data_IF_487725492245
#
_entry.id   IF_487725492245
#
_cell.length_a   1.000
_cell.length_b   1.000
_cell.length_c   1.000
_cell.angle_alpha   90.00
_cell.angle_beta   90.00
_cell.angle_gamma   90.00
#
_symmetry.space_group_name_H-M   'P 1'
#
loop_
_entity.id
_entity.type
_entity.pdbx_description
1 polymer ?
#
# COMPACT_ATOMS: atom_id res chain seq x y z
N UNK A 1 -4.20 6.90 -10.98
CA UNK A 1 -5.43 8.22 -11.06
C UNK A 1 -6.51 7.55 -12.08
N UNK A 2 -8.00 8.08 -11.40
CA UNK A 2 -9.12 7.53 -11.74
C UNK A 2 -9.42 8.68 -12.76
N UNK A 3 -9.56 8.08 -14.05
CA UNK A 3 -10.32 9.09 -14.74
C UNK A 3 -11.99 8.63 -14.93
N UNK A 4 -12.64 9.34 -14.23
CA UNK A 4 -14.14 9.02 -14.39
C UNK A 4 -14.76 9.83 -15.63
N UNK A 5 -15.77 9.24 -16.68
CA UNK A 5 -16.46 9.85 -17.44
C UNK A 5 -17.09 10.47 -16.97
N UNK A 6 -17.31 11.52 -17.38
CA UNK A 6 -18.35 13.00 -17.14
C UNK A 6 -19.52 12.36 -16.54
N UNK A 7 -20.40 11.88 -17.31
CA UNK A 7 -21.94 11.40 -17.03
C UNK A 7 -21.78 10.58 -15.61
N UNK A 8 -20.74 9.31 -15.54
CA UNK A 8 -20.05 8.68 -14.13
C UNK A 8 -20.28 9.90 -13.01
N UNK A 9 -19.23 10.38 -13.34
CA UNK A 9 -18.78 11.86 -12.17
C UNK A 9 -19.82 13.08 -12.08
N UNK A 10 -20.79 13.15 -12.51
CA UNK A 10 -22.05 13.91 -12.83
C UNK A 10 -22.95 13.09 -11.67
N UNK A 11 -23.34 11.89 -12.33
CA UNK A 11 -23.81 11.04 -11.23
C UNK A 11 -23.53 10.71 -9.74
N UNK A 12 -22.00 10.54 -9.44
CA UNK A 12 -21.55 10.02 -8.59
C UNK A 12 -21.56 11.28 -7.36
N UNK A 13 -21.27 12.26 -8.22
CA UNK A 13 -22.14 13.83 -7.24
C UNK A 13 -23.14 14.07 -6.70
N UNK A 14 -24.08 13.95 -7.76
CA UNK A 14 -25.64 13.92 -7.17
C UNK A 14 -25.58 13.32 -5.66
N UNK A 15 -25.49 11.52 -6.47
CA UNK A 15 -25.63 10.79 -5.10
C UNK A 15 -25.33 11.10 -3.97
N UNK A 16 -23.71 11.59 -3.56
CA UNK A 16 -22.86 11.91 -2.54
C UNK A 16 -23.66 13.24 -2.03
N UNK A 17 -23.91 14.41 -2.72
CA UNK A 17 -24.67 15.30 -2.70
C UNK A 17 -25.87 15.07 -1.85
N UNK A 18 -27.04 14.16 -1.68
CA UNK A 18 -27.97 13.75 -1.13
C UNK A 18 -27.97 12.90 0.15
N UNK A 19 -26.60 12.40 0.48
CA UNK A 19 -26.16 11.54 1.71
C UNK A 19 -25.91 12.33 3.13
N UNK A 20 -27.19 12.37 3.91
CA UNK A 20 -27.07 13.17 5.22
C UNK A 20 -25.78 12.91 5.84
N UNK A 21 -25.34 12.12 5.99
CA UNK A 21 -23.57 12.03 6.60
C UNK A 21 -22.69 12.09 6.09
N UNK A 22 -22.77 13.01 4.37
CA UNK A 22 -22.25 14.14 4.24
C UNK A 22 -22.33 15.47 4.12
N UNK A 23 -23.67 15.79 4.79
CA UNK A 23 -24.14 16.68 4.80
C UNK A 23 -23.57 18.34 5.64
N UNK A 24 -22.65 18.16 6.61
CA UNK A 24 -21.82 18.82 7.46
C UNK A 24 -20.67 18.34 7.43
N UNK A 25 -18.97 19.44 7.11
CA UNK A 25 -18.10 19.34 7.41
C UNK A 25 -17.76 18.60 8.10
N UNK A 26 -18.01 18.39 9.50
CA UNK A 26 -17.80 17.39 10.37
C UNK A 26 -18.16 16.09 10.26
N UNK A 27 -19.22 16.24 9.55
CA UNK A 27 -19.09 14.49 9.01
C UNK A 27 -18.67 13.85 7.99
N UNK A 28 -18.41 14.59 7.07
CA UNK A 28 -17.16 14.52 5.51
C UNK A 28 -15.92 14.42 6.32
N UNK A 29 -15.55 15.25 7.66
CA UNK A 29 -14.48 14.72 7.78
C UNK A 29 -14.32 12.99 9.15
N UNK A 30 -15.57 13.02 9.44
CA UNK A 30 -15.42 11.56 10.31
C UNK A 30 -15.81 10.70 9.34
N UNK A 31 -16.31 10.66 7.83
CA UNK A 31 -16.35 9.69 6.35
C UNK A 31 -15.44 9.19 6.21
N UNK A 32 -13.74 10.14 5.48
CA UNK A 32 -13.32 10.20 5.47
C UNK A 32 -11.84 9.74 6.19
N UNK A 33 -11.95 10.04 7.80
CA UNK A 33 -11.67 9.38 8.60
C UNK A 33 -11.74 7.99 9.01
N UNK A 34 -13.05 7.47 8.76
CA UNK A 34 -13.90 6.25 8.46
C UNK A 34 -12.93 5.10 7.07
N UNK A 35 -13.18 5.99 6.13
CA UNK A 35 -12.15 5.63 5.18
C UNK A 35 -10.66 5.08 5.30
N UNK A 36 -10.29 5.95 6.68
CA UNK A 36 -8.31 5.25 6.34
C UNK A 36 -8.12 6.58 5.23
N UNK A 37 -8.43 7.89 5.57
CA UNK A 37 -8.13 8.78 4.74
C UNK A 37 -7.59 9.88 5.15
N UNK A 38 -7.47 9.65 6.75
CA UNK A 38 -7.06 10.87 7.41
C UNK A 38 -5.86 11.76 7.47
N UNK A 39 -4.99 10.82 6.58
CA UNK A 39 -3.74 11.52 6.17
C UNK A 39 -3.57 12.30 4.76
N UNK A 40 -4.72 12.56 3.90
CA UNK A 40 -5.05 13.04 2.68
C UNK A 40 -5.97 14.66 3.48
N UNK A 41 -6.95 14.59 4.49
CA UNK A 41 -7.66 15.63 5.04
C UNK A 41 -6.76 17.00 4.78
N UNK A 42 -5.74 17.65 4.80
CA UNK A 42 -5.43 18.74 5.34
C UNK A 42 -5.06 19.23 3.62
N UNK A 43 -5.64 18.19 2.81
CA UNK A 43 -5.24 18.80 0.81
C UNK A 43 -6.28 18.47 0.71
N UNK A 44 -7.71 18.22 1.03
CA UNK A 44 -8.82 18.39 0.61
C UNK A 44 -9.62 19.90 1.12
N UNK A 45 -10.18 20.59 0.69
CA UNK A 45 -11.20 21.09 1.10
C UNK A 45 -12.81 20.81 0.87
N UNK A 46 -12.82 20.13 1.97
CA UNK A 46 -13.97 19.92 2.47
C UNK A 46 -14.86 20.45 3.14
N UNK A 47 -14.92 21.91 2.95
CA UNK A 47 -15.72 23.08 3.41
C UNK A 47 -16.71 23.30 2.43
N UNK A 48 -17.86 24.24 3.06
CA UNK A 48 -18.80 24.46 2.14
C UNK A 48 -19.65 23.96 1.91
N UNK A 49 -20.81 24.22 1.27
CA UNK A 49 -21.68 23.45 1.08
C UNK A 49 -22.00 22.15 0.28
N UNK A 50 -22.73 21.18 0.39
CA UNK A 50 -22.33 19.57 0.67
C UNK A 50 -22.12 19.06 -0.93
N UNK A 51 -22.20 19.89 -2.20
CA UNK A 51 -22.07 19.90 -3.73
C UNK A 51 -20.99 19.93 -3.73
N UNK A 52 -20.47 21.38 -3.13
CA UNK A 52 -18.99 21.55 -3.76
C UNK A 52 -17.83 21.03 -3.43
N UNK A 53 -17.78 20.41 -1.73
CA UNK A 53 -17.04 19.48 -0.99
C UNK A 53 -17.33 18.35 -1.38
N UNK A 54 -18.10 17.51 -1.61
CA UNK A 54 -18.17 16.13 -2.45
C UNK A 54 -17.50 16.40 -3.93
N UNK A 55 -17.75 17.61 -4.37
CA UNK A 55 -16.70 17.48 -5.77
C UNK A 55 -15.74 17.89 -5.44
N UNK A 56 -15.29 18.40 -4.65
CA UNK A 56 -13.12 18.73 -4.53
C UNK A 56 -13.02 17.10 -3.65
N UNK A 57 -13.50 16.61 -2.59
CA UNK A 57 -13.33 15.20 -2.15
C UNK A 57 -12.82 14.51 -3.45
N UNK A 58 -14.01 14.18 -4.26
CA UNK A 58 -13.81 13.08 -5.64
C UNK A 58 -13.17 13.39 -6.39
N UNK A 59 -12.90 14.96 -6.79
CA UNK A 59 -11.76 15.37 -7.57
C UNK A 59 -10.41 15.34 -6.94
N UNK A 60 -10.19 15.34 -5.98
CA UNK A 60 -8.77 15.06 -5.00
C UNK A 60 -8.84 13.93 -5.08
N UNK A 61 -9.48 13.23 -5.00
CA UNK A 61 -9.12 11.68 -4.91
C UNK A 61 -8.94 10.74 -6.08
N UNK A 62 -9.65 11.01 -7.09
CA UNK A 62 -9.17 10.34 -8.58
C UNK A 62 -7.85 11.05 -9.09
N UNK A 63 -7.27 12.16 -8.67
CA UNK A 63 -6.29 12.25 -8.88
C UNK A 63 -5.29 12.28 -8.40
N UNK A 64 -5.30 11.62 -7.03
CA UNK A 64 -4.08 11.20 -5.84
C UNK A 64 -3.77 9.72 -6.87
N UNK A 65 -5.17 9.11 -6.83
CA UNK A 65 -5.12 7.45 -7.40
C UNK A 65 -4.67 6.42 -6.56
N UNK A 66 -3.59 6.02 -6.57
CA UNK A 66 -3.68 4.13 -5.43
C UNK A 66 -2.43 4.95 -4.27
N UNK A 67 -3.07 4.53 -3.16
CA UNK A 67 -2.60 4.47 -1.95
C UNK A 67 -1.66 3.65 -1.71
N UNK A 68 -2.09 2.96 -2.39
CA UNK A 68 -1.28 1.32 -2.32
C UNK A 68 -1.37 0.57 -3.73
N UNK A 69 -1.02 -0.64 -3.80
CA UNK A 69 -1.18 -1.51 -5.07
C UNK A 69 -2.61 -1.84 -5.10
N UNK A 70 -3.03 -2.08 -4.17
CA UNK A 70 -4.68 -2.68 -4.30
C UNK A 70 -5.55 -2.02 -3.75
N UNK A 71 -5.29 -0.82 -3.70
CA UNK A 71 -5.77 0.40 -2.81
C UNK A 71 -6.32 1.59 -3.51
N UNK A 72 -7.42 1.88 -4.11
CA UNK A 72 -7.65 3.25 -4.82
C UNK A 72 -7.99 4.11 -3.89
N UNK A 73 -7.82 5.36 -3.76
CA UNK A 73 -8.35 6.55 -2.98
C UNK A 73 -9.82 6.78 -3.01
N UNK A 74 -10.41 7.13 -4.12
CA UNK A 74 -11.66 7.29 -4.25
C UNK A 74 -12.31 5.94 -3.94
N UNK A 75 -12.12 4.92 -4.59
CA UNK A 75 -12.70 3.26 -4.39
C UNK A 75 -12.32 3.25 -3.25
N UNK A 76 -11.54 3.49 -2.12
CA UNK A 76 -11.84 3.54 -0.22
C UNK A 76 -12.73 4.15 -0.04
N UNK A 77 -12.63 5.51 -0.26
CA UNK A 77 -13.95 6.47 0.01
C UNK A 77 -15.80 6.04 -0.48
N UNK A 78 -15.51 5.78 -1.44
CA UNK A 78 -16.79 5.39 -2.43
C UNK A 78 -17.33 3.68 -1.57
N UNK A 79 -16.58 3.19 -1.21
CA UNK A 79 -16.88 1.85 -0.43
C UNK A 79 -17.08 1.76 0.87
N UNK A 80 -16.39 3.14 1.54
CA UNK A 80 -17.18 3.25 3.19
C UNK A 80 -18.51 4.11 2.93
N UNK A 81 -18.89 4.78 1.99
CA UNK A 81 -19.83 5.60 1.62
C UNK A 81 -21.08 4.14 1.20
N UNK A 82 -20.72 3.60 0.56
CA UNK A 82 -21.68 1.98 0.83
C UNK A 82 -22.32 1.45 1.64
N UNK A 83 -22.14 1.68 3.14
CA UNK A 83 -22.76 1.60 4.28
C UNK A 83 -23.61 2.77 4.76
N UNK A 84 -24.29 3.60 3.83
CA UNK A 84 -25.01 4.40 4.20
C UNK A 84 -25.97 4.91 3.32
N UNK A 85 -25.69 3.88 2.22
CA UNK A 85 -26.98 4.26 1.28
C UNK A 85 -27.71 2.82 0.69
N UNK A 86 -29.16 3.06 -0.06
CA UNK A 86 -29.77 2.15 -0.57
C UNK A 86 -29.21 1.45 -1.32
N UNK A 87 -30.61 -0.06 -1.74
CA UNK A 87 -29.47 -0.94 -2.31
C UNK A 87 -29.27 -0.84 -3.61
N UNK A 88 -29.81 0.35 -4.36
CA UNK A 88 -29.82 1.02 -5.91
C UNK A 88 -28.59 1.68 -5.73
N UNK A 89 -28.31 2.68 -4.60
CA UNK A 89 -27.01 3.27 -4.47
C UNK A 89 -25.85 2.12 -4.53
N UNK A 90 -26.03 1.36 -4.03
CA UNK A 90 -24.54 0.35 -3.73
C UNK A 90 -24.48 -0.32 -5.27
N UNK A 91 -25.46 -0.58 -5.65
CA UNK A 91 -25.05 -1.42 -7.01
C UNK A 91 -24.68 -0.24 -8.17
N UNK A 92 -24.54 0.96 -8.20
CA UNK A 92 -24.25 2.32 -9.06
C UNK A 92 -22.83 2.30 -8.67
N UNK A 93 -22.76 2.56 -6.94
CA UNK A 93 -21.08 2.24 -6.33
C UNK A 93 -20.62 1.13 -6.80
N UNK A 94 -20.89 -0.04 -6.49
CA UNK A 94 -20.46 -1.27 -7.28
C UNK A 94 -19.84 -1.23 -8.69
N UNK A 95 -20.75 -0.72 -9.73
CA UNK A 95 -20.60 -0.55 -11.06
C UNK A 95 -19.53 -0.20 -11.04
N UNK A 96 -19.12 1.42 -10.62
CA UNK A 96 -18.41 2.67 -10.98
C UNK A 96 -16.98 1.71 -9.99
N UNK A 97 -16.82 1.26 -8.97
CA UNK A 97 -15.59 0.47 -7.96
C UNK A 97 -14.81 -0.66 -9.33
N UNK A 98 -15.82 -1.09 -10.07
CA UNK A 98 -15.84 -2.38 -10.88
C UNK A 98 -15.43 -1.21 -12.47
N UNK A 99 -15.80 -0.44 -12.76
CA UNK A 99 -15.73 -0.43 -13.63
C UNK A 99 -14.29 0.63 -14.36
N UNK A 100 -13.59 1.36 -13.29
CA UNK A 100 -12.70 2.05 -12.70
C UNK A 100 -11.57 1.43 -12.59
N UNK A 101 -11.90 -0.52 -12.24
CA UNK A 101 -10.36 -0.80 -11.36
C UNK A 101 -10.47 -0.21 -10.05
N UNK A 102 -11.28 0.20 -9.03
CA UNK A 102 -10.72 1.19 -7.69
C UNK A 102 -10.82 0.19 -6.60
N UNK A 103 -11.34 -1.20 -6.98
CA UNK A 103 -11.22 -1.97 -6.22
C UNK A 103 -11.09 -3.34 -6.21
N UNK A 104 -10.33 -4.37 -5.90
CA UNK A 104 -10.30 -5.76 -6.20
C UNK A 104 -11.73 -5.94 -5.39
N UNK A 105 -13.01 -6.51 -6.17
CA UNK A 105 -13.58 -7.10 -5.78
C UNK A 105 -13.71 -8.24 -4.56
N UNK A 106 -14.27 -8.22 -3.18
CA UNK A 106 -13.56 -9.81 -2.65
C UNK A 106 -15.50 -10.41 -3.26
N UNK A 107 -14.87 -11.10 -4.01
CA UNK A 107 -15.38 -12.62 -4.77
C UNK A 107 -17.10 -12.90 -3.73
N UNK A 108 -18.33 -12.40 -4.25
CA UNK A 108 -19.12 -13.19 -3.19
C UNK A 108 -19.26 -14.95 -3.35
N UNK A 109 -18.74 -15.65 -2.57
CA UNK A 109 -18.78 -17.25 -2.69
C UNK A 109 -19.87 -17.53 -3.14
N UNK A 110 -19.96 -18.63 -4.38
CA UNK A 110 -21.24 -19.22 -4.51
C UNK A 110 -21.52 -20.36 -2.96
N UNK A 111 -22.66 -20.28 -3.45
CA UNK A 111 -22.52 -21.90 -2.07
C UNK A 111 -22.36 -22.90 -3.04
N UNK A 112 -21.88 -23.30 -1.59
CA UNK A 112 -20.92 -24.34 -1.28
C UNK A 112 -21.89 -26.39 -2.23
N UNK A 113 -23.13 -25.83 -2.43
CA UNK A 113 -23.67 -27.22 -2.90
C UNK A 113 -23.43 -27.66 -4.30
N UNK A 114 -23.06 -27.06 -5.16
CA UNK A 114 -22.34 -27.95 -6.38
C UNK A 114 -20.60 -27.52 -6.87
N UNK A 115 -20.04 -27.79 -6.38
CA UNK A 115 -18.50 -27.98 -5.75
C UNK A 115 -18.54 -29.17 -7.29
N UNK A 116 -18.13 -28.22 -8.75
CA UNK A 116 -17.14 -28.75 -9.55
C UNK A 116 -16.23 -28.27 -10.10
N UNK A 117 -14.98 -29.23 -10.30
CA UNK A 117 -13.79 -29.07 -9.78
C UNK A 117 -13.51 -28.51 -11.20
N UNK A 118 -14.26 -27.64 -11.83
CA UNK A 118 -13.93 -26.61 -13.15
C UNK A 118 -13.17 -25.38 -12.73
N UNK A 119 -12.36 -25.13 -11.84
CA UNK A 119 -12.41 -23.69 -11.26
C UNK A 119 -11.67 -23.13 -12.45
N UNK A 120 -11.90 -22.09 -13.06
CA UNK A 120 -11.48 -20.90 -14.17
C UNK A 120 -10.16 -20.43 -13.39
N UNK A 121 -9.59 -19.65 -13.75
CA UNK A 121 -8.53 -18.53 -13.20
C UNK A 121 -9.31 -17.76 -12.32
N UNK A 122 -10.21 -17.37 -12.86
CA UNK A 122 -10.85 -16.15 -11.86
C UNK A 122 -11.66 -16.99 -10.53
N UNK A 123 -11.93 -18.51 -10.34
CA UNK A 123 -12.21 -19.16 -9.66
C UNK A 123 -11.29 -19.70 -8.66
N UNK A 124 -10.11 -19.48 -8.80
CA UNK A 124 -9.01 -19.94 -8.00
C UNK A 124 -8.41 -18.91 -7.04
N UNK A 125 -9.19 -17.66 -7.01
CA UNK A 125 -8.73 -16.23 -5.93
C UNK A 125 -8.77 -16.98 -4.82
N UNK A 126 -8.09 -17.89 -3.85
CA UNK A 126 -7.91 -17.78 -2.78
C UNK A 126 -8.23 -17.07 -1.89
N UNK A 127 -9.28 -16.87 -0.71
CA UNK A 127 -9.62 -15.93 0.15
C UNK A 127 -8.78 -15.74 1.37
N UNK A 128 -8.38 -14.06 1.15
CA UNK A 128 -7.43 -13.46 2.41
C UNK A 128 -8.26 -12.61 2.64
N UNK A 129 -8.22 -12.47 3.99
CA UNK A 129 -9.07 -11.95 4.93
C UNK A 129 -7.65 -10.79 5.15
N UNK A 130 -8.18 -9.53 4.66
CA UNK A 130 -7.28 -8.35 4.63
C UNK A 130 -6.56 -8.02 3.29
N UNK A 131 -5.28 -7.39 3.87
CA UNK A 131 -4.35 -7.09 2.77
C UNK A 131 -3.99 -8.49 1.80
N UNK A 132 -3.94 -8.39 0.72
CA UNK A 132 -3.41 -9.38 0.01
C UNK A 132 -1.83 -9.71 -0.74
N UNK A 133 -1.40 -10.48 0.96
CA UNK A 133 0.40 -10.31 0.88
C UNK A 133 0.37 -12.01 0.25
N UNK A 134 -0.31 -12.59 -0.38
CA UNK A 134 -0.14 -13.60 -1.25
C UNK A 134 0.88 -13.59 -2.23
N UNK A 135 1.97 -14.02 -2.37
CA UNK A 135 2.91 -13.90 -3.74
C UNK A 135 3.34 -14.98 -4.15
N UNK A 136 3.47 -15.45 -5.05
CA UNK A 136 4.04 -16.58 -5.99
C UNK A 136 5.06 -16.45 -5.76
N UNK A 137 5.97 -18.02 -5.66
CA UNK A 137 6.78 -18.59 -4.67
C UNK A 137 7.91 -17.99 -5.41
N UNK A 138 8.06 -17.64 -6.64
CA UNK A 138 8.75 -16.74 -7.29
C UNK A 138 9.52 -15.70 -6.52
N UNK A 139 8.46 -15.03 -6.10
CA UNK A 139 9.32 -13.47 -4.80
C UNK A 139 10.05 -14.20 -4.00
N UNK A 140 9.53 -15.37 -3.22
CA UNK A 140 11.01 -15.54 -2.49
C UNK A 140 12.45 -16.20 -3.50
N UNK A 141 11.81 -16.77 -4.18
CA UNK A 141 13.27 -16.86 -5.04
C UNK A 141 13.95 -15.80 -5.73
N UNK A 142 13.13 -14.53 -5.80
CA UNK A 142 13.65 -12.93 -6.41
C UNK A 142 13.80 -12.23 -5.51
N UNK A 143 13.56 -12.23 -3.87
CA UNK A 143 13.73 -11.89 -2.91
C UNK A 143 15.26 -12.50 -2.27
N UNK A 144 15.47 -13.74 -2.08
CA UNK A 144 16.77 -14.02 -2.21
C UNK A 144 17.96 -13.76 -3.41
N UNK A 145 17.51 -13.38 -4.95
CA UNK A 145 18.77 -13.61 -5.53
C UNK A 145 18.70 -11.66 -5.08
N UNK A 146 17.94 -10.83 -5.01
CA UNK A 146 17.92 -9.39 -4.76
C UNK A 146 18.94 -9.30 -3.21
N UNK A 147 18.69 -9.92 -2.41
CA UNK A 147 19.52 -10.22 -0.99
C UNK A 147 20.58 -9.97 -1.04
N UNK A 148 21.51 -10.62 -1.92
CA UNK A 148 22.80 -10.97 -2.05
C UNK A 148 23.33 -9.45 -2.23
N UNK A 149 22.46 -8.48 -2.79
CA UNK A 149 22.86 -6.67 -3.03
C UNK A 149 22.94 -5.91 -1.62
N UNK A 150 22.26 -6.95 -0.56
CA UNK A 150 21.95 -6.34 1.22
C UNK A 150 23.04 -6.19 1.97
N UNK A 151 23.73 -5.27 2.15
CA UNK A 151 24.79 -5.67 3.29
C UNK A 151 24.09 -5.09 4.68
N UNK A 152 24.99 -6.16 5.61
CA UNK A 152 24.72 -6.04 7.14
C UNK A 152 26.29 -5.37 6.88
N UNK A 153 25.54 -3.42 8.13
CA UNK A 153 26.76 -2.56 8.27
C UNK A 153 27.50 -2.84 9.66
N UNK A 154 28.32 -2.96 10.55
CA UNK A 154 28.63 -3.18 11.87
C UNK A 154 29.77 -1.81 11.74
N UNK A 155 29.65 -1.13 12.33
CA UNK A 155 30.58 0.11 12.62
C UNK A 155 30.87 -0.40 14.49
N UNK A 156 32.40 -0.31 14.69
CA UNK A 156 32.82 -0.03 15.98
C UNK A 156 34.02 1.43 15.88
N UNK A 157 33.36 2.01 16.83
CA UNK A 157 34.49 3.09 16.82
C UNK A 157 34.90 3.58 18.22
N UNK A 158 35.82 4.33 18.84
CA UNK A 158 35.66 4.82 20.39
C UNK A 158 34.51 5.39 21.12
N UNK A 159 33.40 5.51 20.21
CA UNK A 159 32.40 6.86 20.91
C UNK A 159 31.36 5.34 20.78
N UNK A 160 31.16 4.19 20.38
CA UNK A 160 30.79 3.08 20.65
C UNK A 160 30.70 2.00 19.45
N UNK A 161 29.50 1.31 19.46
CA UNK A 161 29.66 0.58 18.70
C UNK A 161 27.49 0.34 18.23
N UNK A 162 27.40 0.37 16.68
CA UNK A 162 26.05 0.62 15.87
C UNK A 162 25.86 -0.33 14.94
N UNK A 163 24.73 -0.59 14.00
CA UNK A 163 24.70 -0.98 12.81
C UNK A 163 23.69 -0.58 12.03
N UNK A 164 23.45 -1.17 10.61
CA UNK A 164 22.70 -0.24 9.62
C UNK A 164 22.61 -1.41 8.71
N UNK A 165 22.21 -0.59 7.68
CA UNK A 165 22.07 -1.78 6.39
C UNK A 165 22.63 -0.96 5.12
N UNK A 166 23.04 -1.64 4.45
CA UNK A 166 23.75 -0.53 2.62
C UNK A 166 23.23 -1.81 1.92
N UNK A 167 23.41 -1.37 0.44
CA UNK A 167 23.13 -1.87 -1.04
C UNK A 167 23.88 -1.71 -1.85
N UNK A 168 24.81 -2.98 -2.32
CA UNK A 168 25.85 -2.82 -3.66
C UNK A 168 24.78 -2.27 -4.84
N UNK A 169 25.17 -1.23 -4.78
CA UNK A 169 24.30 -0.29 -6.44
C UNK A 169 25.24 0.11 -7.70
N UNK A 170 26.50 -0.97 -7.69
CA UNK A 170 27.64 -0.91 -8.54
C UNK A 170 28.73 -1.89 -7.96
N UNK A 171 29.34 -2.81 -9.18
CA UNK A 171 30.26 -3.59 -8.53
C UNK A 171 31.14 -3.49 -7.47
N UNK A 172 31.48 -1.86 -7.14
CA UNK A 172 32.32 -1.58 -6.06
C UNK A 172 31.56 -0.47 -5.63
N UNK A 173 30.25 -0.01 -5.42
CA UNK A 173 29.93 0.98 -4.87
C UNK A 173 28.40 0.55 -3.69
N UNK A 174 28.77 0.90 -2.76
CA UNK A 174 27.55 0.73 -1.74
C UNK A 174 26.97 1.64 -1.29
N UNK A 175 25.92 1.67 -1.15
CA UNK A 175 25.08 3.16 -0.47
C UNK A 175 24.41 2.72 0.79
N UNK A 176 24.40 3.04 1.22
CA UNK A 176 23.90 3.36 3.21
C UNK A 176 23.63 5.12 3.78
N UNK A 177 22.30 5.16 4.15
CA UNK A 177 22.09 6.23 4.69
C UNK A 177 23.62 7.30 5.76
N UNK A 178 23.07 8.24 5.66
CA UNK A 178 24.39 9.01 6.12
C UNK A 178 24.45 9.06 7.84
N UNK A 179 23.38 8.78 8.72
CA UNK A 179 23.44 8.17 10.11
C UNK A 179 24.22 7.13 10.47
N UNK A 180 24.59 6.24 9.22
CA UNK A 180 24.92 4.77 9.80
C UNK A 180 26.33 5.10 9.42
N UNK A 181 27.19 5.80 8.28
CA UNK A 181 28.21 6.03 8.10
C UNK A 181 28.65 7.92 7.84
N UNK A 182 28.55 8.12 9.36
CA UNK A 182 28.42 9.97 8.35
C UNK A 182 29.80 10.52 8.21
N UNK A 183 30.90 9.92 8.07
CA UNK A 183 32.77 10.30 8.21
C UNK A 183 33.11 8.73 7.88
N UNK A 184 34.09 9.49 7.03
CA UNK A 184 35.45 8.10 6.32
C UNK A 184 36.37 7.84 7.60
N UNK A 185 35.91 8.38 8.56
CA UNK A 185 37.32 8.30 9.49
C UNK A 185 36.37 7.04 10.47
N UNK A 186 35.61 6.36 10.08
CA UNK A 186 34.72 5.25 10.63
C UNK A 186 34.85 4.05 10.27
N UNK A 187 35.36 4.24 8.76
CA UNK A 187 35.80 2.59 7.85
C UNK A 187 37.04 1.34 8.32
N UNK A 188 37.40 1.99 8.79
CA UNK A 188 38.89 1.30 9.64
C UNK A 188 37.86 0.21 10.67
N UNK A 189 36.88 0.60 11.35
CA UNK A 189 36.12 -0.23 12.47
C UNK A 189 34.90 -0.50 12.08
N UNK A 190 34.55 -0.54 10.58
CA UNK A 190 33.54 -0.81 10.33
C UNK A 190 33.80 -2.44 9.70
N UNK A 191 32.43 -2.98 8.97
CA UNK A 191 32.28 -3.73 8.62
C UNK A 191 31.42 -4.00 8.09
N UNK A 192 31.13 -4.55 6.84
CA UNK A 192 30.55 -5.39 6.16
C UNK A 192 29.89 -6.84 5.55
N UNK A 193 28.96 -7.34 5.91
CA UNK A 193 28.54 -8.76 5.98
C UNK A 193 27.28 -8.25 4.79
N UNK A 194 27.71 -9.32 3.70
CA UNK A 194 26.41 -9.62 2.64
C UNK A 194 26.13 -11.25 3.46
N UNK A 195 24.72 -11.52 2.93
CA UNK A 195 24.41 -13.07 3.11
C UNK A 195 24.04 -13.40 4.63
N UNK A 196 23.90 -12.06 5.43
CA UNK A 196 23.63 -12.39 6.79
C UNK A 196 22.13 -12.39 6.56
N UNK A 197 21.86 -13.96 7.57
CA UNK A 197 20.67 -14.30 7.67
C UNK A 197 21.07 -15.34 9.00
N UNK A 198 19.47 -15.75 9.40
CA UNK A 198 19.24 -16.45 10.45
C UNK A 198 19.14 -17.66 9.88
N UNK A 199 18.92 -19.13 10.32
CA UNK A 199 18.78 -20.48 10.42
C UNK A 199 17.47 -20.25 11.12
N UNK A 200 16.63 -22.12 10.76
CA UNK A 200 15.32 -21.89 11.31
C UNK A 200 15.17 -21.83 12.84
N UNK A 201 16.45 -21.96 13.45
CA UNK A 201 16.32 -22.04 14.83
C UNK A 201 16.47 -20.79 15.24
N UNK A 202 16.59 -19.48 13.81
CA UNK A 202 16.52 -17.76 14.51
C UNK A 202 18.01 -17.40 14.82
N UNK A 203 19.57 -18.61 14.82
CA UNK A 203 20.34 -18.47 14.90
C UNK A 203 21.38 -17.99 13.68
N UNK A 204 22.16 -16.62 13.86
CA UNK A 204 22.80 -15.98 12.93
C UNK A 204 23.69 -16.95 12.01
N UNK A 205 23.30 -17.05 11.10
CA UNK A 205 24.53 -17.82 10.12
C UNK A 205 25.38 -16.47 9.92
N UNK A 206 27.14 -17.48 9.71
CA UNK A 206 28.16 -16.02 9.85
C UNK A 206 27.76 -16.01 8.18
N UNK A 207 27.86 -14.84 7.61
CA UNK A 207 27.98 -13.85 6.44
C UNK A 207 28.79 -14.76 5.69
N UNK A 208 28.56 -14.95 4.47
CA UNK A 208 29.65 -15.42 3.48
C UNK A 208 31.21 -14.73 2.88
N UNK A 209 30.69 -13.51 3.21
CA UNK A 209 31.50 -12.78 2.50
C UNK A 209 31.77 -11.32 3.34
N UNK A 210 32.63 -11.07 3.66
CA UNK A 210 32.91 -9.93 5.15
C UNK A 210 33.71 -9.17 4.51
N UNK A 211 33.56 -7.67 3.95
CA UNK A 211 34.53 -6.88 3.56
C UNK A 211 35.11 -6.13 4.71
N UNK A 212 35.74 -5.56 5.32
CA UNK A 212 36.89 -4.25 5.29
C UNK A 212 37.72 -3.51 4.78
N UNK A 213 36.97 -2.60 4.89
CA UNK A 213 37.94 -1.48 3.57
C UNK A 213 39.24 -0.75 4.62
N UNK A 214 40.20 -0.81 3.68
CA UNK A 214 41.34 -0.44 4.48
C UNK A 214 41.64 1.08 4.34
#
# INVERSE_FOLDING_TARGET
MVNLEVEDRKQLITLLKDIPELATERSRQQILEQADLKQLLPMIDISGATFVAVSEIVSYLSNYGRLTYEQEALGRFLNTVKGFVGMQQQHFLDKLLTKYDMMTPIAALPAINDWRGRETVADIFEKIIGENTLRPISFLQQGLAVARSVAYIGVRSSQGCWSGTGFLVAQNLLLTNNHVLPSSDLLPGTIFRFNYEENFHGEALRGTLSARLK
#
